data_IF_430879702831
#
_entry.id   IF_430879702831
#
_cell.length_a   1.000
_cell.length_b   1.000
_cell.length_c   1.000
_cell.angle_alpha   90.00
_cell.angle_beta   90.00
_cell.angle_gamma   90.00
#
_symmetry.space_group_name_H-M   'P 1'
#
loop_
_entity.id
_entity.type
_entity.pdbx_description
1 polymer ?
#
# COMPACT_ATOMS: atom_id res chain seq x y z
N UNK A 1 21.50 -21.24 -3.33
CA UNK A 1 22.40 -19.61 -3.65
C UNK A 1 21.57 -19.00 -2.70
N UNK A 2 22.11 -18.49 -1.60
CA UNK A 2 21.89 -17.15 -1.16
C UNK A 2 20.80 -16.04 -1.77
N UNK A 3 19.98 -15.17 -0.81
CA UNK A 3 20.23 -14.34 0.36
C UNK A 3 19.42 -14.30 1.27
N UNK A 4 19.35 -14.72 2.52
CA UNK A 4 18.57 -14.72 3.61
C UNK A 4 19.67 -13.32 4.22
N UNK A 5 19.13 -12.45 5.08
CA UNK A 5 19.66 -11.16 6.20
C UNK A 5 19.80 -10.24 5.19
N UNK A 6 18.81 -8.83 5.51
CA UNK A 6 18.87 -7.77 5.14
C UNK A 6 18.86 -7.61 6.42
N UNK A 7 19.68 -7.21 7.19
CA UNK A 7 20.04 -6.34 8.57
C UNK A 7 18.84 -5.56 8.81
N UNK A 8 18.50 -5.83 10.19
CA UNK A 8 17.20 -5.36 11.44
C UNK A 8 18.24 -4.16 11.43
N UNK A 9 18.02 -2.88 10.54
CA UNK A 9 17.99 -1.86 11.02
C UNK A 9 16.77 -1.69 11.68
N UNK A 10 17.09 -0.92 12.80
CA UNK A 10 16.40 -0.85 14.53
C UNK A 10 14.71 -0.05 13.88
N UNK A 11 13.49 -0.52 14.48
CA UNK A 11 12.69 -0.16 14.05
C UNK A 11 11.70 -0.55 12.70
N UNK A 12 12.34 -1.48 11.82
CA UNK A 12 11.68 -1.59 10.51
C UNK A 12 11.42 -3.46 10.52
N UNK A 13 9.84 -3.46 10.69
CA UNK A 13 9.42 -5.07 10.66
C UNK A 13 9.02 -5.40 9.06
N UNK A 14 9.79 -6.11 8.48
CA UNK A 14 9.11 -6.63 7.07
C UNK A 14 8.74 -8.15 7.17
N UNK A 15 7.74 -8.24 6.88
CA UNK A 15 6.56 -9.40 6.49
C UNK A 15 6.54 -9.34 4.99
N UNK A 16 6.95 -10.55 4.53
CA UNK A 16 6.38 -11.31 2.86
C UNK A 16 5.46 -12.04 2.56
N UNK A 17 4.29 -12.19 2.41
CA UNK A 17 3.77 -12.95 1.88
C UNK A 17 3.90 -14.41 1.01
N UNK A 18 3.54 -15.44 1.28
CA UNK A 18 3.75 -16.54 0.04
C UNK A 18 3.19 -16.22 -1.76
N UNK A 19 3.87 -16.26 -2.37
CA UNK A 19 2.87 -16.16 -3.79
C UNK A 19 1.42 -16.66 -3.80
N UNK A 20 1.09 -17.64 -3.51
CA UNK A 20 0.04 -18.43 -2.83
C UNK A 20 -0.85 -17.51 -2.26
N UNK A 21 -0.46 -16.84 -1.28
CA UNK A 21 -1.54 -15.94 -0.19
C UNK A 21 -1.33 -14.30 -1.27
N UNK A 22 -0.33 -14.32 -1.77
CA UNK A 22 -0.53 -13.19 -2.73
C UNK A 22 -1.61 -13.09 -4.20
N UNK A 23 -1.76 -14.53 -4.50
CA UNK A 23 -2.30 -14.43 -5.62
C UNK A 23 -3.92 -14.59 -5.27
N UNK A 24 -4.38 -15.14 -4.32
CA UNK A 24 -5.84 -15.06 -3.67
C UNK A 24 -5.94 -13.58 -2.84
N UNK A 25 -5.19 -12.46 -2.69
CA UNK A 25 -5.44 -11.06 -2.21
C UNK A 25 -5.81 -10.68 -3.95
N UNK A 26 -5.05 -11.06 -4.81
CA UNK A 26 -5.52 -10.23 -5.97
C UNK A 26 -6.48 -10.87 -6.67
N UNK A 27 -7.13 -12.12 -6.61
CA UNK A 27 -8.41 -12.83 -7.60
C UNK A 27 -9.81 -12.37 -5.97
N UNK A 28 -9.43 -11.75 -4.80
CA UNK A 28 -10.62 -11.22 -3.98
C UNK A 28 -10.70 -9.65 -4.85
N UNK A 29 -9.37 -9.00 -4.62
CA UNK A 29 -9.30 -7.29 -5.13
C UNK A 29 -10.63 -7.37 -6.37
N UNK A 30 -9.48 -8.63 -7.61
CA UNK A 30 -10.31 -8.56 -8.86
C UNK A 30 -12.06 -8.73 -8.86
N UNK A 31 -12.35 -9.50 -7.72
CA UNK A 31 -13.72 -9.83 -7.74
C UNK A 31 -15.12 -8.91 -7.42
N UNK A 32 -14.19 -8.21 -6.27
CA UNK A 32 -14.69 -6.93 -5.55
C UNK A 32 -14.41 -5.26 -6.52
N UNK A 33 -14.21 -5.65 -7.27
CA UNK A 33 -13.57 -4.79 -8.65
C UNK A 33 -12.69 -3.65 -7.76
N UNK A 34 -11.56 -4.07 -7.32
CA UNK A 34 -11.24 -2.84 -6.20
C UNK A 34 -9.36 -2.91 -6.65
N UNK A 35 -8.56 -2.12 -6.27
CA UNK A 35 -7.47 -2.80 -6.72
C UNK A 35 -6.60 -3.48 -5.44
N UNK A 36 -5.44 -4.06 -5.65
CA UNK A 36 -4.62 -4.47 -4.46
C UNK A 36 -4.24 -3.35 -3.67
N UNK A 37 -4.08 -2.22 -3.79
CA UNK A 37 -3.80 -1.23 -2.86
C UNK A 37 -4.71 -0.74 -2.45
N UNK A 38 -5.72 -0.77 -2.48
CA UNK A 38 -7.04 -0.21 -1.86
C UNK A 38 -6.92 -1.53 -0.92
N UNK A 39 -7.30 -2.93 -1.62
CA UNK A 39 -7.51 -4.04 0.06
C UNK A 39 -6.67 -3.55 0.41
N UNK A 40 -5.03 -3.49 0.90
CA UNK A 40 -4.33 -3.69 1.94
C UNK A 40 -4.22 -2.27 2.87
N UNK A 41 -4.57 -1.20 1.72
CA UNK A 41 -5.23 0.25 2.83
C UNK A 41 -6.30 0.07 3.39
N UNK A 42 -7.15 -0.79 2.88
CA UNK A 42 -8.51 -1.11 4.07
C UNK A 42 -7.91 -1.40 5.22
N UNK A 43 -7.45 -2.98 4.77
CA UNK A 43 -6.51 -3.53 5.81
C UNK A 43 -5.98 -2.89 6.93
N UNK A 44 -5.10 -2.18 6.21
CA UNK A 44 -4.40 -1.37 7.39
C UNK A 44 -5.79 -0.25 7.88
N UNK A 45 -6.28 0.32 7.63
CA UNK A 45 -7.49 0.91 8.43
C UNK A 45 -8.49 0.39 9.41
N UNK A 46 -8.88 -1.17 8.68
CA UNK A 46 -9.61 -1.93 10.09
C UNK A 46 -8.59 -2.13 11.09
N UNK A 47 -7.34 -2.34 11.12
CA UNK A 47 -6.29 -2.84 12.02
C UNK A 47 -6.32 -1.35 13.10
N UNK A 48 -5.92 -0.35 11.88
CA UNK A 48 -5.84 1.17 13.21
C UNK A 48 -6.91 1.00 13.96
N UNK A 49 -8.63 1.10 13.04
CA UNK A 49 -9.17 1.05 14.12
C UNK A 49 -9.51 0.29 15.27
N UNK A 50 -9.08 -0.91 15.28
CA UNK A 50 -9.24 -1.81 16.52
C UNK A 50 -8.41 -1.71 17.27
N UNK A 51 -7.25 -0.98 16.79
CA UNK A 51 -5.71 -0.84 18.09
C UNK A 51 -5.93 0.69 18.51
N UNK A 52 -6.85 1.61 17.80
CA UNK A 52 -7.16 2.70 18.70
C UNK A 52 -8.16 3.24 19.37
N UNK A 53 -9.57 2.42 18.65
CA UNK A 53 -10.82 2.60 19.27
C UNK A 53 -11.43 3.54 18.98
N UNK A 54 -10.94 4.54 17.96
CA UNK A 54 -11.37 5.62 17.38
C UNK A 54 -12.71 5.14 16.06
N UNK A 55 -14.03 5.73 16.02
CA UNK A 55 -14.60 5.41 14.61
C UNK A 55 -13.98 6.26 13.77
N UNK A 56 -12.81 7.33 13.67
CA UNK A 56 -12.32 7.97 12.32
C UNK A 56 -10.66 7.94 12.74
N UNK A 57 -10.12 7.09 11.79
CA UNK A 57 -8.77 7.06 11.77
C UNK A 57 -8.15 7.47 10.13
N UNK A 58 -6.90 7.94 10.36
CA UNK A 58 -6.66 8.30 9.35
C UNK A 58 -4.94 7.88 9.20
N UNK A 59 -4.31 7.65 7.24
CA UNK A 59 -2.96 7.59 7.77
C UNK A 59 -2.75 7.99 6.13
N UNK A 60 -1.40 8.62 6.07
CA UNK A 60 -0.54 9.12 4.46
C UNK A 60 -0.44 8.17 3.53
N UNK A 61 -1.12 7.81 2.77
CA UNK A 61 -0.61 7.23 1.13
C UNK A 61 0.21 7.85 0.51
N UNK A 62 1.07 7.21 0.16
CA UNK A 62 1.62 7.66 -0.95
C UNK A 62 1.73 7.52 -2.41
N UNK A 63 1.15 8.13 -3.19
CA UNK A 63 0.87 8.03 -4.97
C UNK A 63 2.07 8.64 -5.52
N UNK A 64 2.22 8.10 -7.07
CA UNK A 64 3.32 8.88 -7.95
C UNK A 64 2.88 10.20 -8.39
N UNK A 65 2.14 10.46 -8.58
CA UNK A 65 1.57 11.74 -8.94
C UNK A 65 1.70 11.99 -10.26
N UNK A 66 1.68 11.52 -11.55
CA UNK A 66 1.87 11.29 -12.50
C UNK A 66 0.56 10.96 -13.36
N UNK A 67 -0.15 12.45 -13.59
CA UNK A 67 -0.93 13.01 -14.00
C UNK A 67 -0.99 12.20 -15.83
N UNK A 68 -2.19 11.60 -15.99
CA UNK A 68 -1.76 10.10 -17.67
C UNK A 68 -2.06 11.34 -18.92
N UNK A 69 -2.63 12.56 -18.49
CA UNK A 69 -2.67 13.47 -19.73
C UNK A 69 -1.47 14.22 -20.14
N UNK A 70 -0.07 13.78 -19.59
CA UNK A 70 0.44 14.76 -19.53
C UNK A 70 1.48 13.27 -20.42
N UNK A 71 1.54 13.69 -22.09
CA UNK A 71 2.45 12.61 -22.61
C UNK A 71 4.16 12.13 -22.28
N UNK A 72 4.65 10.99 -22.25
CA UNK A 72 5.99 10.63 -21.79
C UNK A 72 6.03 10.88 -20.14
N UNK A 73 5.13 11.44 -19.18
CA UNK A 73 5.47 11.67 -18.08
C UNK A 73 5.70 9.95 -17.33
N UNK A 74 5.43 9.14 -17.80
CA UNK A 74 5.62 7.92 -17.10
C UNK A 74 7.55 7.70 -17.24
N UNK A 75 7.87 8.26 -17.80
CA UNK A 75 9.29 7.92 -18.29
C UNK A 75 10.22 8.92 -17.94
N UNK A 76 9.35 10.64 -17.31
CA UNK A 76 10.18 11.60 -16.73
C UNK A 76 10.66 11.46 -15.43
N UNK A 77 12.23 11.82 -15.36
CA UNK A 77 12.65 11.73 -13.76
C UNK A 77 12.43 13.03 -13.06
N UNK A 78 11.47 12.66 -11.85
CA UNK A 78 11.18 14.27 -11.11
C UNK A 78 10.28 13.62 -9.93
N UNK A 79 10.52 14.58 -8.99
CA UNK A 79 9.92 14.37 -7.79
C UNK A 79 8.13 14.79 -8.10
N UNK A 80 7.38 13.68 -8.27
CA UNK A 80 6.28 13.68 -8.61
C UNK A 80 5.10 12.98 -7.89
N UNK A 81 5.54 12.61 -6.05
CA UNK A 81 5.49 11.28 -5.04
C UNK A 81 4.56 12.77 -4.67
N UNK A 82 3.01 11.94 -4.37
CA UNK A 82 2.22 12.88 -3.34
C UNK A 82 2.16 12.52 -2.30
N UNK A 83 1.69 12.72 -0.79
CA UNK A 83 1.21 12.07 0.49
C UNK A 83 -0.12 12.65 0.27
N UNK A 84 -1.27 11.65 0.28
CA UNK A 84 -3.30 11.94 0.63
C UNK A 84 -3.03 11.34 1.70
N UNK A 85 -4.15 12.09 2.57
CA UNK A 85 -4.54 11.31 3.81
C UNK A 85 -5.70 10.16 3.03
N UNK A 86 -5.97 8.94 3.55
CA UNK A 86 -6.70 8.02 3.43
C UNK A 86 -7.66 8.41 4.86
N UNK A 87 -8.74 8.60 4.69
CA UNK A 87 -9.54 8.50 5.92
C UNK A 87 -10.92 7.82 5.91
N UNK A 88 -11.06 6.87 7.13
CA UNK A 88 -12.15 6.02 7.20
C UNK A 88 -12.94 6.05 8.44
N UNK A 89 -13.94 6.52 8.79
CA UNK A 89 -15.20 6.63 9.35
C UNK A 89 -16.12 5.36 9.59
#
# INVERSE_FOLDING_TARGET
TREQDVSQVNGIHRLTLEQTATDQLKAFAQRHKVTLNTLVQSAWLLLLHRHTGLDTVAFGATVAGRPAELPGIEQQVGLFINTLPVVAT
#
